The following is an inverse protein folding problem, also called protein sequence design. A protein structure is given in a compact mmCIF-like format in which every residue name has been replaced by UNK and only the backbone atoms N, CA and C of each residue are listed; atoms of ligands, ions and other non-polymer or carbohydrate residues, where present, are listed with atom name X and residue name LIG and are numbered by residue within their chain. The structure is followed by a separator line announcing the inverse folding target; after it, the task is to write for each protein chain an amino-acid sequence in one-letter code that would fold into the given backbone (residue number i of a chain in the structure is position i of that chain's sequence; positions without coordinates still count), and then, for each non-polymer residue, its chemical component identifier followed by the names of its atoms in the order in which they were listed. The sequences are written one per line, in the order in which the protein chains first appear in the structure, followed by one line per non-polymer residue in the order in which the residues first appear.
data_IF_589429370659
#
_entry.id   IF_589429370659
#
_cell.length_a   1.000
_cell.length_b   1.000
_cell.length_c   1.000
_cell.angle_alpha   90.00
_cell.angle_beta   90.00
_cell.angle_gamma   90.00
#
_symmetry.space_group_name_H-M   'P 1'
#
loop_
_entity.id
_entity.type
_entity.pdbx_description
1 polymer ?
#
# COMPACT_ATOMS: atom_id res chain seq x y z
N UNK A 1 17.99 -9.69 37.55
CA UNK A 1 17.40 -8.54 37.13
C UNK A 1 16.40 -8.89 35.97
N UNK A 2 15.06 -7.88 36.62
CA UNK A 2 14.11 -8.26 36.50
C UNK A 2 13.15 -7.50 34.66
N UNK A 3 12.66 -8.61 33.94
CA UNK A 3 12.29 -8.21 32.64
C UNK A 3 10.80 -7.50 32.80
N UNK A 4 10.68 -6.51 34.04
CA UNK A 4 9.92 -6.07 34.55
C UNK A 4 9.65 -4.77 33.29
N UNK A 5 10.78 -4.02 33.07
CA UNK A 5 10.72 -2.78 32.66
C UNK A 5 10.50 -2.25 31.46
N UNK A 6 10.35 -3.19 30.20
CA UNK A 6 9.92 -2.79 28.73
C UNK A 6 8.57 -3.08 28.60
N UNK A 7 7.56 -3.33 29.69
CA UNK A 7 5.95 -2.82 29.62
C UNK A 7 5.10 -1.47 29.84
N UNK A 8 6.26 -0.03 30.10
CA UNK A 8 5.96 0.91 30.39
C UNK A 8 5.82 2.13 29.52
N UNK A 9 6.71 1.34 28.09
CA UNK A 9 6.92 2.57 27.03
C UNK A 9 5.75 2.37 25.69
N UNK A 10 4.81 1.69 25.60
CA UNK A 10 3.65 1.18 24.58
C UNK A 10 2.50 1.76 24.93
N UNK A 11 2.23 2.35 26.57
CA UNK A 11 1.00 2.90 26.98
C UNK A 11 0.74 4.43 26.74
N UNK A 12 0.54 5.15 25.76
CA UNK A 12 0.64 6.48 24.80
C UNK A 12 0.03 6.29 23.41
N UNK A 13 -0.85 5.45 23.54
CA UNK A 13 -1.68 6.05 22.18
C UNK A 13 -3.53 5.98 22.55
N UNK A 14 -4.03 7.07 22.96
CA UNK A 14 -4.92 7.47 22.94
C UNK A 14 -6.02 7.52 22.09
N UNK A 15 -7.22 6.95 21.50
CA UNK A 15 -7.79 7.80 20.41
C UNK A 15 -8.22 9.03 20.47
N UNK A 16 -7.99 9.99 19.71
CA UNK A 16 -9.03 11.50 19.96
C UNK A 16 -10.08 11.12 19.28
N UNK A 17 -11.17 11.73 21.30
CA UNK A 17 -12.29 11.87 21.29
C UNK A 17 -12.37 13.51 20.91
N UNK A 18 -12.72 13.80 20.26
CA UNK A 18 -13.09 15.67 19.43
C UNK A 18 -14.46 15.31 18.94
N UNK A 19 -15.59 15.54 19.19
CA UNK A 19 -17.19 15.99 19.18
C UNK A 19 -17.16 17.29 18.61
N UNK A 20 -16.99 17.63 17.37
CA UNK A 20 -17.37 18.51 16.61
C UNK A 20 -18.71 18.84 16.08
N UNK A 21 -20.17 19.23 16.37
CA UNK A 21 -21.27 19.78 16.46
C UNK A 21 -21.44 20.75 15.03
N UNK A 22 -21.16 20.07 13.97
CA UNK A 22 -21.46 21.15 12.11
C UNK A 22 -21.69 20.49 11.54
N UNK A 23 -22.95 19.31 11.66
CA UNK A 23 -23.18 18.91 10.20
C UNK A 23 -24.59 18.36 10.88
N UNK A 24 -25.21 19.04 11.18
CA UNK A 24 -27.02 19.28 10.94
C UNK A 24 -27.35 20.23 9.73
N UNK A 25 -27.19 19.81 8.04
CA UNK A 25 -27.97 20.06 7.31
C UNK A 25 -27.81 19.09 6.20
N UNK A 26 -28.96 18.48 5.42
CA UNK A 26 -28.55 18.37 4.47
C UNK A 26 -28.63 16.46 4.65
N UNK A 27 -29.87 15.91 5.49
CA UNK A 27 -30.64 14.73 4.64
C UNK A 27 -31.79 14.82 5.58
N UNK A 28 -32.48 15.61 4.55
CA UNK A 28 -34.20 15.81 4.44
C UNK A 28 -34.78 14.51 3.90
N UNK A 29 -34.98 12.80 3.64
CA UNK A 29 -35.57 12.26 3.27
C UNK A 29 -37.37 12.72 3.07
N UNK A 30 -37.78 13.21 2.40
CA UNK A 30 -39.84 13.60 2.24
C UNK A 30 -40.30 12.29 2.35
N UNK A 31 -40.61 11.66 3.79
CA UNK A 31 -42.29 10.92 3.45
C UNK A 31 -43.32 11.24 2.71
N UNK A 32 -43.30 10.54 1.61
CA UNK A 32 -44.59 10.76 0.71
C UNK A 32 -46.01 9.69 1.34
N UNK A 33 -46.74 9.71 2.40
CA UNK A 33 -47.84 9.42 2.51
C UNK A 33 -48.71 9.28 1.21
N UNK A 34 -48.76 8.67 0.84
CA UNK A 34 -50.80 8.41 0.29
C UNK A 34 -51.13 6.97 -0.15
N UNK A 35 -51.99 6.70 0.81
CA UNK A 35 -53.54 5.77 0.96
C UNK A 35 -54.00 5.64 -0.38
N UNK A 36 -54.02 4.56 -1.39
CA UNK A 36 -55.57 3.53 -1.51
C UNK A 36 -55.01 3.07 -2.88
N UNK A 37 -55.90 1.68 -3.20
CA UNK A 37 -56.45 1.11 -3.87
C UNK A 37 -56.79 1.34 -5.58
N UNK A 38 -55.64 0.35 -6.24
CA UNK A 38 -56.80 -0.71 -6.86
C UNK A 38 -56.14 -1.55 -7.85
N UNK A 39 -56.90 -2.57 -8.07
CA UNK A 39 -56.09 -3.71 -9.02
C UNK A 39 -55.91 -3.55 -10.32
N UNK A 40 -54.73 -4.26 -10.68
CA UNK A 40 -54.94 -5.72 -12.25
C UNK A 40 -54.38 -5.08 -13.35
N UNK A 41 -53.33 -6.19 -13.58
CA UNK A 41 -53.30 -6.56 -15.26
C UNK A 41 -51.88 -5.52 -16.15
N UNK A 42 -51.13 -6.63 -16.47
CA UNK A 42 -50.75 -6.66 -18.03
C UNK A 42 -49.07 -5.73 -18.01
N UNK A 43 -48.34 -6.95 -18.77
CA UNK A 43 -47.36 -6.63 -19.24
C UNK A 43 -46.85 -5.91 -20.02
N UNK A 44 -45.76 -4.71 -19.63
CA UNK A 44 -44.95 -4.55 -20.96
C UNK A 44 -43.47 -4.05 -20.61
N UNK A 45 -42.46 -4.24 -21.25
CA UNK A 45 -41.08 -4.32 -21.08
C UNK A 45 -40.57 -2.91 -21.06
N UNK A 46 -40.38 -2.23 -20.09
CA UNK A 46 -39.56 -1.20 -19.88
C UNK A 46 -37.97 -0.99 -19.84
N UNK A 47 -37.45 -0.72 -20.69
CA UNK A 47 -35.66 -1.10 -20.76
C UNK A 47 -34.83 0.00 -20.21
N UNK A 48 -35.26 -0.65 -18.57
CA UNK A 48 -34.10 0.33 -17.57
C UNK A 48 -32.93 0.71 -18.34
N UNK A 49 -32.29 1.69 -18.97
CA UNK A 49 -31.21 2.07 -19.14
C UNK A 49 -30.17 2.34 -17.64
N UNK A 50 -29.27 1.97 -17.69
CA UNK A 50 -28.45 2.45 -16.38
C UNK A 50 -28.00 3.34 -17.23
N UNK A 51 -27.60 4.26 -15.87
CA UNK A 51 -27.17 5.49 -15.82
C UNK A 51 -25.45 4.90 -16.08
N UNK A 52 -24.82 5.22 -16.92
CA UNK A 52 -23.05 5.48 -17.46
C UNK A 52 -23.24 6.41 -15.97
N UNK A 53 -22.48 6.04 -14.68
CA UNK A 53 -21.87 6.65 -13.41
C UNK A 53 -20.30 7.36 -14.33
N UNK A 54 -19.87 8.28 -14.73
CA UNK A 54 -18.74 8.93 -14.87
C UNK A 54 -17.99 8.94 -13.73
N UNK A 55 -17.15 7.65 -14.16
CA UNK A 55 -15.74 7.56 -12.35
C UNK A 55 -14.85 8.83 -12.60
N UNK A 56 -15.59 9.93 -11.60
CA UNK A 56 -14.55 11.15 -11.56
C UNK A 56 -13.31 11.07 -10.91
N UNK A 57 -11.93 11.09 -11.95
CA UNK A 57 -10.85 10.49 -12.08
C UNK A 57 -10.04 10.99 -10.86
N UNK A 58 -10.15 11.15 -9.92
CA UNK A 58 -9.08 11.62 -8.81
C UNK A 58 -8.02 10.93 -8.96
N UNK A 59 -6.83 10.94 -9.48
CA UNK A 59 -5.80 11.23 -9.75
C UNK A 59 -4.84 10.91 -8.18
N UNK A 60 -5.39 9.60 -7.86
CA UNK A 60 -4.75 9.82 -6.15
C UNK A 60 -2.80 8.80 -6.81
N UNK A 61 -1.87 9.56 -6.73
CA UNK A 61 -0.49 8.98 -6.80
C UNK A 61 -0.33 8.28 -5.47
N UNK A 62 0.26 6.85 -6.34
CA UNK A 62 0.33 6.18 -5.83
C UNK A 62 1.30 5.97 -3.98
N UNK A 63 1.35 6.16 -3.04
CA UNK A 63 2.48 6.71 -2.20
C UNK A 63 3.36 5.36 -2.08
N UNK A 64 2.99 4.34 -2.72
CA UNK A 64 4.72 3.11 -2.76
C UNK A 64 5.47 3.79 -3.95
N UNK A 65 4.85 4.68 -5.24
CA UNK A 65 5.75 4.99 -6.16
C UNK A 65 6.22 6.14 -5.66
N UNK A 66 6.18 7.01 -4.56
CA UNK A 66 6.45 8.59 -4.04
C UNK A 66 8.01 8.14 -3.21
N UNK A 67 7.57 6.53 -2.49
CA UNK A 67 8.48 6.24 -1.59
C UNK A 67 9.51 5.80 -2.12
N UNK A 68 9.16 4.89 -3.53
CA UNK A 68 10.44 4.33 -4.49
C UNK A 68 10.82 5.17 -4.62
N UNK A 69 10.43 6.55 -5.10
CA UNK A 69 11.37 7.91 -5.69
C UNK A 69 12.38 8.73 -4.94
N UNK A 70 11.60 8.34 -3.93
CA UNK A 70 12.33 9.32 -2.58
C UNK A 70 13.70 8.47 -2.06
N UNK A 71 13.66 6.77 -1.97
CA UNK A 71 14.58 6.22 -1.72
C UNK A 71 15.49 6.29 -2.75
N UNK A 72 15.06 6.66 -4.41
CA UNK A 72 16.20 6.13 -5.00
C UNK A 72 16.61 7.72 -5.39
N UNK A 73 16.28 8.90 -5.29
CA UNK A 73 16.65 10.13 -5.49
C UNK A 73 17.46 10.45 -4.10
N UNK A 74 17.26 9.90 -2.87
CA UNK A 74 17.94 10.36 -1.85
C UNK A 74 19.47 10.13 -1.45
N UNK A 75 19.44 8.82 -2.19
CA UNK A 75 20.77 7.81 -1.99
C UNK A 75 21.45 8.55 -3.84
N UNK A 76 21.13 8.43 -4.50
CA UNK A 76 21.23 9.03 -5.69
C UNK A 76 21.83 10.29 -5.40
N UNK A 77 21.35 10.98 -4.84
CA UNK A 77 22.02 12.42 -4.24
C UNK A 77 23.29 12.31 -3.19
N UNK A 78 23.70 11.34 -2.68
CA UNK A 78 24.20 11.35 -1.43
C UNK A 78 25.29 10.49 -1.76
N UNK A 79 25.24 9.43 -2.40
CA UNK A 79 26.71 8.50 -2.67
C UNK A 79 27.58 8.96 -3.66
N UNK A 80 26.81 9.57 -5.02
CA UNK A 80 27.59 10.45 -6.13
C UNK A 80 28.21 11.74 -5.45
N UNK A 81 27.63 12.40 -4.76
CA UNK A 81 28.27 13.48 -4.26
C UNK A 81 29.52 13.58 -3.13
N UNK A 82 29.33 12.55 -2.40
CA UNK A 82 30.19 11.92 -2.05
C UNK A 82 31.44 11.92 -2.31
N UNK A 83 30.95 10.43 -3.82
CA UNK A 83 32.74 9.94 -4.03
C UNK A 83 33.19 10.98 -4.94
N UNK A 84 32.23 11.90 -5.94
CA UNK A 84 32.99 13.03 -6.68
C UNK A 84 33.46 14.33 -5.77
N UNK A 85 33.11 14.50 -5.17
CA UNK A 85 33.73 15.45 -3.66
C UNK A 85 34.93 14.86 -3.10
N UNK A 86 35.28 13.60 -3.00
CA UNK A 86 36.08 13.21 -2.87
C UNK A 86 37.65 13.12 -3.69
N UNK A 87 36.79 12.43 -4.81
CA UNK A 87 38.07 12.42 -6.08
C UNK A 87 37.83 14.12 -6.86
N UNK A 88 37.45 14.55 -6.10
CA UNK A 88 38.35 15.75 -6.36
C UNK A 88 39.48 16.40 -5.98
N UNK A 89 39.40 15.66 -4.62
CA UNK A 89 40.76 16.34 -3.75
C UNK A 89 42.09 15.97 -4.88
N UNK A 90 41.91 14.90 -5.41
CA UNK A 90 42.83 14.36 -6.28
C UNK A 90 43.33 15.35 -7.90
N UNK A 91 42.41 16.43 -8.23
CA UNK A 91 42.84 17.38 -8.67
C UNK A 91 42.86 17.25 -10.36
N UNK A 92 42.19 16.18 -10.99
CA UNK A 92 41.33 15.82 -12.14
C UNK A 92 40.07 15.56 -12.12
N UNK A 93 39.42 16.74 -13.10
CA UNK A 93 38.60 16.44 -13.11
C UNK A 93 37.87 15.46 -14.03
N UNK A 94 38.58 15.10 -15.17
CA UNK A 94 38.12 13.46 -15.71
C UNK A 94 37.66 12.41 -14.64
N UNK A 95 38.91 12.00 -13.95
CA UNK A 95 38.91 11.03 -12.70
C UNK A 95 37.17 11.20 -12.45
N UNK A 96 36.96 12.71 -11.91
CA UNK A 96 36.03 13.09 -11.39
C UNK A 96 34.35 12.50 -11.84
N UNK A 97 34.38 12.88 -12.92
CA UNK A 97 33.35 12.72 -14.39
C UNK A 97 33.45 11.22 -14.41
N UNK A 98 34.45 10.61 -15.36
CA UNK A 98 34.71 9.54 -15.73
C UNK A 98 34.07 8.20 -13.95
N UNK A 99 34.60 8.57 -13.15
CA UNK A 99 34.42 7.83 -11.67
C UNK A 99 32.61 8.14 -11.08
N UNK A 100 32.57 9.18 -11.35
CA UNK A 100 31.09 9.17 -10.89
C UNK A 100 30.11 8.96 -11.83
N UNK A 101 30.05 8.77 -13.22
CA UNK A 101 29.53 8.21 -14.20
C UNK A 101 29.29 6.85 -13.88
N UNK A 102 30.78 6.08 -14.07
CA UNK A 102 30.63 4.76 -13.88
C UNK A 102 29.89 4.34 -12.40
N UNK A 103 30.18 5.08 -11.46
CA UNK A 103 29.37 4.68 -10.01
C UNK A 103 27.86 4.90 -9.97
N UNK A 104 27.70 6.10 -10.95
CA UNK A 104 26.14 6.65 -11.05
C UNK A 104 25.10 5.27 -11.92
N UNK A 105 25.80 4.71 -13.17
CA UNK A 105 25.23 4.07 -13.65
C UNK A 105 25.18 2.24 -13.14
N UNK A 106 26.44 2.03 -12.69
CA UNK A 106 26.47 1.19 -11.75
C UNK A 106 26.01 0.98 -10.48
N UNK A 107 25.17 1.94 -9.59
CA UNK A 107 24.27 2.14 -8.55
C UNK A 107 23.26 2.36 -8.63
N UNK A 108 22.71 2.37 -10.32
CA UNK A 108 21.23 2.90 -10.93
C UNK A 108 21.01 1.31 -11.02
N UNK A 109 21.43 0.28 -11.53
CA UNK A 109 21.53 -1.07 -11.84
C UNK A 109 21.29 -1.72 -10.75
N UNK A 110 22.10 -1.46 -9.78
CA UNK A 110 22.44 -2.06 -8.63
C UNK A 110 21.06 -1.60 -7.56
N UNK A 111 20.63 -0.46 -7.65
CA UNK A 111 19.63 -0.52 -6.91
C UNK A 111 18.18 -0.60 -7.78
N UNK A 112 18.10 -0.24 -8.83
CA UNK A 112 16.95 -0.99 -9.87
C UNK A 112 16.72 -2.45 -9.55
N UNK A 113 17.73 -3.23 -9.58
CA UNK A 113 17.72 -4.89 -9.49
C UNK A 113 17.49 -5.12 -8.31
N UNK A 114 17.85 -4.60 -7.00
CA UNK A 114 17.73 -4.59 -5.35
C UNK A 114 16.07 -4.13 -5.43
N UNK A 115 15.24 -3.07 -6.13
CA UNK A 115 13.79 -2.99 -5.88
C UNK A 115 13.12 -3.96 -6.79
N UNK A 116 13.42 -4.41 -7.92
CA UNK A 116 12.36 -5.30 -7.92
C UNK A 116 12.61 -6.94 -7.94
N UNK A 117 13.81 -7.16 -7.39
CA UNK A 117 13.96 -8.61 -6.24
C UNK A 117 13.27 -8.32 -4.91
N UNK A 118 13.58 -7.29 -4.27
CA UNK A 118 12.77 -6.87 -3.20
C UNK A 118 11.15 -7.06 -3.62
N UNK A 119 10.42 -6.57 -4.21
CA UNK A 119 9.32 -6.09 -4.76
C UNK A 119 8.70 -7.41 -5.37
N UNK A 120 9.24 -8.26 -6.10
CA UNK A 120 8.96 -9.89 -6.32
C UNK A 120 9.06 -10.91 -5.16
N UNK A 121 9.82 -10.45 -4.43
CA UNK A 121 9.47 -11.39 -2.61
C UNK A 121 8.30 -11.04 -2.10
N UNK A 122 8.11 -9.63 -2.28
CA UNK A 122 7.00 -9.67 -1.24
C UNK A 122 5.79 -10.12 -2.40
N UNK A 123 5.95 -10.50 -3.51
CA UNK A 123 4.75 -10.72 -4.39
C UNK A 123 4.63 -12.68 -3.92
N UNK A 124 5.96 -13.32 -3.83
CA UNK A 124 6.32 -14.38 -3.99
C UNK A 124 5.70 -14.46 -2.40
N UNK A 125 6.40 -13.74 -1.17
CA UNK A 125 5.54 -14.39 0.29
C UNK A 125 4.39 -14.14 0.28
N UNK A 126 3.53 -13.55 -0.63
CA UNK A 126 2.43 -12.97 -0.26
C UNK A 126 1.94 -14.24 -0.56
N UNK A 127 2.46 -14.55 -2.23
CA UNK A 127 1.62 -16.17 -3.01
C UNK A 127 1.90 -17.15 -1.71
N UNK A 128 2.96 -17.33 -1.32
CA UNK A 128 3.40 -18.38 -0.22
C UNK A 128 2.19 -18.43 1.16
N UNK A 129 1.97 -17.31 1.89
CA UNK A 129 0.94 -16.94 3.12
C UNK A 129 -0.31 -17.83 2.35
N UNK A 130 -0.73 -16.76 0.99
CA UNK A 130 -2.22 -16.99 0.61
C UNK A 130 -2.58 -18.82 0.52
N UNK A 131 -1.38 -19.38 0.01
CA UNK A 131 -1.58 -21.05 -0.38
C UNK A 131 -1.64 -21.68 1.37
N UNK A 132 -0.69 -20.86 2.00
CA UNK A 132 -1.08 -21.69 4.16
C UNK A 132 -2.12 -21.25 4.20
N UNK A 133 -2.48 -20.25 3.96
CA UNK A 133 -4.00 -19.91 4.30
C UNK A 133 -5.53 -20.46 4.30
N UNK A 134 -4.96 -20.27 2.74
CA UNK A 134 -6.44 -21.74 2.13
C UNK A 134 -6.07 -23.44 2.79
N UNK A 135 -4.89 -23.61 2.83
CA UNK A 135 -5.08 -25.17 3.54
C UNK A 135 -4.99 -24.75 5.07
N UNK A 136 -4.89 -23.66 5.91
CA UNK A 136 -5.79 -23.72 7.11
C UNK A 136 -6.90 -23.94 7.24
N UNK A 137 -7.54 -22.95 6.15
CA UNK A 137 -9.17 -22.86 6.14
C UNK A 137 -9.60 -24.35 5.66
N UNK A 138 -9.23 -25.46 5.65
CA UNK A 138 -9.55 -26.69 5.55
C UNK A 138 -9.02 -27.54 6.28
N UNK A 139 -7.99 -26.99 6.92
CA UNK A 139 -7.41 -28.46 7.84
C UNK A 139 -8.27 -27.98 9.35
N UNK A 140 -8.19 -26.19 9.69
CA UNK A 140 -8.65 -26.13 10.61
C UNK A 140 -9.53 -24.82 10.89
N UNK A 141 -10.85 -25.13 10.82
CA UNK A 141 -12.11 -24.30 10.61
C UNK A 141 -12.35 -23.92 11.92
N UNK A 142 -11.63 -24.29 13.24
CA UNK A 142 -12.13 -23.94 14.49
C UNK A 142 -10.85 -22.88 15.34
N UNK A 143 -9.61 -22.52 14.06
CA UNK A 143 -8.56 -21.77 14.51
C UNK A 143 -9.02 -20.38 13.54
N UNK A 144 -9.46 -20.29 12.83
CA UNK A 144 -10.06 -19.58 11.55
C UNK A 144 -11.28 -18.88 12.23
N UNK A 145 -11.97 -19.45 13.08
CA UNK A 145 -13.34 -19.14 13.96
C UNK A 145 -12.77 -18.24 14.95
N UNK A 146 -11.80 -18.41 15.77
CA UNK A 146 -11.11 -17.04 16.80
C UNK A 146 -10.57 -16.39 16.62
N UNK A 147 -9.77 -16.76 14.90
CA UNK A 147 -8.86 -15.79 14.48
C UNK A 147 -10.21 -14.33 13.88
N UNK A 148 -11.19 -14.63 13.42
CA UNK A 148 -12.13 -13.88 13.03
C UNK A 148 -12.48 -13.06 14.21
N UNK A 149 -12.53 -13.77 15.17
CA UNK A 149 -13.22 -13.74 16.75
C UNK A 149 -12.31 -12.83 16.97
N UNK A 150 -10.94 -12.78 16.77
CA UNK A 150 -9.72 -11.62 17.78
C UNK A 150 -9.47 -10.77 16.89
N UNK A 151 -9.81 -10.31 15.51
CA UNK A 151 -9.72 -9.20 14.13
C UNK A 151 -11.00 -8.54 14.58
N UNK A 152 -11.97 -9.34 15.69
CA UNK A 152 -13.57 -8.03 15.81
C UNK A 152 -13.47 -7.64 17.10
N UNK A 153 -12.10 -8.00 18.12
CA UNK A 153 -12.26 -7.80 19.51
C UNK A 153 -12.38 -6.30 19.87
N UNK A 154 -11.56 -6.10 18.70
CA UNK A 154 -11.22 -4.10 19.54
C UNK A 154 -12.52 -3.32 18.94
N UNK A 155 -13.65 -3.54 18.06
CA UNK A 155 -14.64 -3.31 17.62
C UNK A 155 -15.55 -3.48 18.81
N UNK A 156 -15.64 -4.01 19.79
CA UNK A 156 -16.55 -4.44 20.75
C UNK A 156 -18.10 -4.53 20.23
N UNK A 157 -17.81 -5.27 19.17
CA UNK A 157 -19.46 -6.29 18.26
C UNK A 157 -20.01 -6.90 19.48
N UNK A 158 -21.32 -7.03 19.85
CA UNK A 158 -22.23 -7.53 20.33
C UNK A 158 -21.52 -9.64 19.99
N UNK A 159 -21.41 -10.49 20.87
CA UNK A 159 -21.07 -12.08 20.31
C UNK A 159 -22.00 -12.32 19.71
N UNK A 160 -23.27 -12.43 19.86
CA UNK A 160 -23.71 -12.74 18.75
C UNK A 160 -23.47 -12.75 17.27
N UNK A 161 -23.39 -11.01 17.25
CA UNK A 161 -22.93 -10.64 15.74
C UNK A 161 -21.84 -10.96 14.93
N UNK A 162 -20.68 -11.49 15.83
CA UNK A 162 -19.61 -12.07 15.56
C UNK A 162 -19.74 -13.30 14.99
N UNK A 163 -20.81 -14.02 16.11
CA UNK A 163 -20.90 -15.32 15.90
C UNK A 163 -21.93 -15.56 14.35
N UNK A 164 -22.33 -15.06 14.22
CA UNK A 164 -23.24 -14.53 12.73
C UNK A 164 -22.45 -14.53 11.47
N UNK A 165 -21.54 -13.45 11.58
CA UNK A 165 -20.84 -12.69 10.82
C UNK A 165 -19.20 -14.38 10.05
N UNK A 166 -18.79 -14.86 11.45
CA UNK A 166 -18.31 -15.67 11.05
C UNK A 166 -18.61 -16.90 10.41
N UNK A 167 -20.28 -17.31 10.84
CA UNK A 167 -20.92 -18.24 10.31
C UNK A 167 -20.73 -17.87 8.74
N UNK A 168 -21.30 -16.87 8.48
CA UNK A 168 -21.24 -16.19 7.02
C UNK A 168 -20.08 -16.33 6.28
N UNK A 169 -18.98 -15.70 6.76
CA UNK A 169 -17.54 -15.70 6.31
C UNK A 169 -17.05 -17.04 5.95
N UNK A 170 -17.41 -17.88 6.73
CA UNK A 170 -16.57 -19.51 6.98
C UNK A 170 -17.28 -20.15 5.33
N UNK A 171 -18.34 -19.71 5.09
CA UNK A 171 -19.03 -20.10 4.15
C UNK A 171 -18.71 -19.12 2.64
N UNK A 172 -17.91 -18.37 2.52
CA UNK A 172 -17.88 -17.27 1.66
C UNK A 172 -16.78 -17.65 1.20
N UNK A 173 -16.41 -18.57 -0.53
CA UNK A 173 -15.16 -18.67 -0.81
C UNK A 173 -13.96 -17.18 -0.63
N UNK A 174 -14.23 -15.95 -0.56
CA UNK A 174 -13.64 -14.64 -0.49
C UNK A 174 -12.80 -14.87 1.39
N UNK A 175 -13.10 -15.99 1.86
CA UNK A 175 -12.21 -16.47 3.65
C UNK A 175 -10.73 -15.90 3.00
N UNK A 176 -10.00 -16.95 2.38
CA UNK A 176 -8.68 -16.53 2.42
C UNK A 176 -8.29 -15.33 2.02
N UNK A 177 -9.10 -14.76 1.42
CA UNK A 177 -8.75 -12.96 1.09
C UNK A 177 -9.07 -12.29 2.32
N UNK A 178 -10.09 -12.52 3.05
CA UNK A 178 -10.32 -11.69 4.25
C UNK A 178 -9.53 -11.85 5.14
N UNK A 179 -8.99 -12.93 5.34
CA UNK A 179 -7.48 -12.86 6.23
C UNK A 179 -6.23 -12.31 6.38
N UNK A 180 -6.33 -12.83 4.45
CA UNK A 180 -5.28 -12.27 4.09
C UNK A 180 -4.95 -10.48 4.27
N UNK A 181 -6.16 -9.92 4.46
CA UNK A 181 -6.29 -8.21 4.52
C UNK A 181 -6.45 -7.83 5.83
N UNK A 182 -7.28 -8.68 6.92
CA UNK A 182 -7.40 -8.28 7.92
C UNK A 182 -6.89 -9.30 9.00
N UNK A 183 -6.36 -10.85 8.94
CA UNK A 183 -5.27 -11.05 10.15
C UNK A 183 -3.83 -10.80 9.33
N UNK A 184 -3.59 -11.05 7.88
CA UNK A 184 -2.18 -10.66 7.92
C UNK A 184 -1.86 -9.69 7.50
N UNK A 185 -2.71 -8.23 7.15
CA UNK A 185 -2.32 -7.16 6.87
C UNK A 185 -1.62 -7.12 5.44
N UNK A 186 -1.84 -8.03 4.44
CA UNK A 186 -0.83 -8.26 3.46
C UNK A 186 -1.98 -7.58 1.93
N UNK A 187 -1.83 -6.77 1.23
CA UNK A 187 -2.18 -6.27 0.20
C UNK A 187 -1.97 -7.25 -1.44
N UNK A 188 -3.12 -7.61 -1.75
CA UNK A 188 -2.48 -8.04 -3.13
C UNK A 188 -1.52 -7.61 -4.09
N UNK A 189 -0.72 -7.86 -4.18
CA UNK A 189 0.59 -7.04 -5.19
C UNK A 189 -0.13 -7.31 -6.44
N UNK A 190 -0.01 -5.93 -7.16
CA UNK A 190 0.21 -5.88 -9.11
C UNK A 190 0.92 -6.30 -9.88
N UNK A 191 0.62 -7.40 -10.52
CA UNK A 191 2.21 -8.24 -11.53
C UNK A 191 3.24 -7.30 -12.20
N UNK A 192 2.95 -5.62 -11.78
CA UNK A 192 3.43 -4.58 -12.79
C UNK A 192 4.81 -4.20 -11.97
N UNK A 193 4.42 -4.69 -10.76
CA UNK A 193 4.74 -3.74 -9.15
C UNK A 193 6.45 -3.72 -9.38
N UNK A 194 6.95 -4.67 -9.56
CA UNK A 194 8.29 -5.40 -9.51
C UNK A 194 9.00 -4.21 -10.66
N UNK A 195 8.78 -4.52 -11.40
CA UNK A 195 8.96 -3.31 -12.91
C UNK A 195 8.85 -1.99 -12.44
N UNK A 196 7.68 -1.72 -11.83
CA UNK A 196 7.74 0.36 -11.79
C UNK A 196 8.68 0.64 -10.86
N UNK A 197 8.80 -0.58 -9.10
CA UNK A 197 9.41 -0.26 -8.67
C UNK A 197 11.12 -0.28 -8.82
N UNK A 198 11.57 -1.08 -9.28
CA UNK A 198 12.87 -1.16 -9.91
C UNK A 198 13.21 0.03 -10.68
N UNK A 199 12.30 -0.11 -12.38
CA UNK A 199 12.34 1.54 -12.75
C UNK A 199 12.51 2.72 -12.04
N UNK A 200 11.47 3.24 -11.03
CA UNK A 200 11.20 4.22 -10.39
C UNK A 200 12.58 4.48 -9.48
N UNK A 201 13.44 3.47 -8.63
CA UNK A 201 14.36 3.68 -7.91
C UNK A 201 15.62 3.95 -8.52
N UNK A 202 15.99 3.01 -9.66
CA UNK A 202 16.61 3.35 -10.29
C UNK A 202 16.92 4.95 -11.60
N UNK A 203 15.96 5.16 -11.89
CA UNK A 203 15.76 6.34 -12.67
C UNK A 203 15.91 7.47 -11.41
N UNK A 204 15.34 7.40 -10.28
CA UNK A 204 15.73 8.39 -8.99
C UNK A 204 17.07 8.17 -8.70
N UNK A 205 17.33 7.28 -8.87
CA UNK A 205 19.01 7.11 -8.43
C UNK A 205 19.86 7.95 -9.41
N UNK A 206 19.66 7.49 -10.69
CA UNK A 206 20.26 7.98 -11.83
C UNK A 206 20.11 9.78 -11.96
N UNK A 207 19.01 10.18 -11.45
CA UNK A 207 18.69 11.57 -12.26
C UNK A 207 19.31 12.40 -10.39
N UNK A 208 18.71 12.15 -9.67
CA UNK A 208 19.56 12.67 -8.27
C UNK A 208 21.34 12.82 -8.32
N UNK A 209 22.11 11.04 -8.56
CA UNK A 209 23.76 11.30 -9.07
C UNK A 209 24.05 12.43 -9.98
N UNK A 210 23.32 12.64 -11.11
CA UNK A 210 23.78 13.28 -11.82
C UNK A 210 23.86 14.81 -11.50
N UNK A 211 22.45 15.22 -11.01
CA UNK A 211 23.07 16.57 -9.99
C UNK A 211 24.17 17.22 -9.91
N UNK A 212 25.08 16.00 -9.01
CA UNK A 212 26.44 16.35 -8.10
C UNK A 212 27.51 16.78 -9.37
N UNK A 213 27.15 15.40 -10.17
CA UNK A 213 28.07 15.74 -11.68
C UNK A 213 28.16 17.00 -12.64
N UNK A 214 27.21 17.84 -12.52
CA UNK A 214 26.77 18.72 -13.60
C UNK A 214 27.75 19.26 -13.42
N UNK A 215 28.94 20.05 -12.02
CA UNK A 215 29.35 21.52 -12.26
C UNK A 215 30.68 20.85 -12.92
N UNK A 216 31.29 19.55 -12.72
CA UNK A 216 32.66 19.25 -13.02
C UNK A 216 32.28 19.07 -14.82
N UNK A 217 31.03 18.51 -15.47
CA UNK A 217 31.09 19.02 -16.77
C UNK A 217 30.89 20.17 -17.26
N UNK A 218 30.58 20.78 -16.58
CA UNK A 218 30.64 22.49 -16.84
C UNK A 218 31.80 23.47 -16.77
N UNK A 219 32.79 23.16 -15.65
CA UNK A 219 33.68 23.50 -15.34
C UNK A 219 35.11 22.96 -16.04
N UNK A 220 34.53 22.34 -17.38
CA UNK A 220 35.69 21.52 -18.34
C UNK A 220 36.67 20.61 -17.81
N UNK A 221 37.21 18.90 -18.60
CA UNK A 221 37.68 18.52 -18.07
C UNK A 221 39.27 19.23 -18.80
#
# INVERSE_FOLDING_TARGET
MSISSIRGLLSSYSPVSEFSPDLEKEYQLPLRNESSSDLESSADEAKFSRPKTEKADSKVIDGRLVSDAIIGLSDGMTVPFALTAGLSALGDTKVVVFGGMAELIAGAISMGLGGYLGAKSEEESYRATLKETESQTMTDPSGVTDTISDIFAPYDLPPHLVSELTRHLSTSPMLPSFLMNFHHTLQEPSGSRAFICALTIALGYFIGGFIPLLPYFLLGP
#
